data_IF_181951927554
#
_entry.id   IF_181951927554
#
_cell.length_a   1.000
_cell.length_b   1.000
_cell.length_c   1.000
_cell.angle_alpha   90.00
_cell.angle_beta   90.00
_cell.angle_gamma   90.00
#
_symmetry.space_group_name_H-M   'P 1'
#
loop_
_entity.id
_entity.type
_entity.pdbx_description
1 polymer ?
#
# COMPACT_ATOMS: atom_id res chain seq x y z
N UNK A 1 62.90 16.85 -15.94
CA UNK A 1 61.84 16.69 -16.67
C UNK A 1 60.62 16.51 -15.67
N UNK A 2 59.73 17.50 -15.91
CA UNK A 2 58.85 17.16 -14.80
C UNK A 2 57.05 16.65 -15.78
N UNK A 3 56.52 15.60 -15.62
CA UNK A 3 54.74 15.19 -16.43
C UNK A 3 54.09 15.31 -15.16
N UNK A 4 52.88 16.34 -15.59
CA UNK A 4 52.35 16.76 -15.32
C UNK A 4 50.99 15.33 -15.92
N UNK A 5 50.70 15.00 -15.26
CA UNK A 5 49.55 13.91 -15.69
C UNK A 5 48.31 13.82 -15.13
N UNK A 6 47.39 14.69 -15.63
CA UNK A 6 45.67 15.24 -14.57
C UNK A 6 44.85 14.16 -14.41
N UNK A 7 44.38 14.24 -12.70
CA UNK A 7 43.75 14.02 -12.19
C UNK A 7 42.35 14.21 -12.39
N UNK A 8 41.53 13.52 -13.45
CA UNK A 8 40.10 13.82 -13.84
C UNK A 8 39.43 14.12 -12.30
N UNK A 9 38.64 14.84 -11.88
CA UNK A 9 37.45 14.70 -11.31
C UNK A 9 36.42 14.57 -11.47
N UNK A 10 35.28 13.67 -11.12
CA UNK A 10 34.32 13.52 -11.76
C UNK A 10 33.42 15.01 -11.05
N UNK A 11 32.90 15.14 -11.63
CA UNK A 11 31.85 17.05 -11.70
C UNK A 11 30.63 16.17 -9.98
N UNK A 12 30.12 16.59 -9.28
CA UNK A 12 29.00 16.80 -8.38
C UNK A 12 28.29 17.17 -8.86
N UNK A 13 27.45 16.85 -9.19
CA UNK A 13 25.89 17.77 -9.27
C UNK A 13 25.06 17.84 -7.94
N UNK A 14 25.40 19.12 -7.72
CA UNK A 14 24.57 19.34 -6.41
C UNK A 14 23.15 20.21 -6.94
N UNK A 15 22.61 19.15 -6.51
CA UNK A 15 20.89 19.23 -7.32
C UNK A 15 20.43 19.85 -5.52
N UNK A 16 19.90 21.05 -5.49
CA UNK A 16 19.08 21.59 -4.73
C UNK A 16 17.84 21.79 -5.00
N UNK A 17 17.07 20.77 -4.61
CA UNK A 17 15.47 20.90 -5.03
C UNK A 17 14.33 21.05 -6.56
N UNK A 18 13.63 20.72 -6.37
CA UNK A 18 13.24 19.61 -7.85
C UNK A 18 12.36 19.63 -8.75
N UNK A 19 12.98 19.63 -9.25
CA UNK A 19 12.02 18.96 -10.86
C UNK A 19 12.84 19.00 -12.34
N UNK A 20 12.11 18.03 -13.39
CA UNK A 20 12.89 17.95 -14.37
C UNK A 20 14.62 17.63 -14.93
N UNK A 21 14.89 16.42 -14.58
CA UNK A 21 16.23 16.09 -15.41
C UNK A 21 16.11 14.87 -16.67
N UNK A 22 16.55 15.51 -17.80
CA UNK A 22 15.82 14.09 -18.88
C UNK A 22 16.89 13.07 -18.97
N UNK A 23 16.19 12.07 -19.65
CA UNK A 23 16.78 11.11 -20.38
C UNK A 23 18.04 10.71 -20.56
N UNK A 24 18.90 9.38 -20.64
CA UNK A 24 19.71 9.08 -21.45
C UNK A 24 19.81 7.41 -21.59
N UNK A 25 19.02 7.21 -22.66
CA UNK A 25 19.55 6.27 -23.73
C UNK A 25 19.47 5.07 -22.83
N UNK A 26 18.99 4.05 -23.89
CA UNK A 26 18.89 2.72 -24.08
C UNK A 26 18.18 2.04 -25.42
N UNK A 27 19.14 1.32 -25.95
CA UNK A 27 18.74 1.51 -27.71
C UNK A 27 18.00 -0.15 -27.41
N UNK A 28 16.88 0.37 -28.18
CA UNK A 28 16.42 -0.99 -29.39
C UNK A 28 14.55 -0.72 -29.97
N UNK A 29 14.13 0.05 -30.92
CA UNK A 29 13.11 0.22 -31.62
C UNK A 29 11.78 -0.31 -31.44
N UNK A 30 11.13 0.14 -31.47
CA UNK A 30 9.55 0.51 -31.50
C UNK A 30 8.90 1.39 -30.99
N UNK A 31 8.85 2.56 -32.21
CA UNK A 31 7.39 3.63 -31.47
C UNK A 31 6.24 3.57 -32.11
N UNK A 32 5.97 3.69 -30.47
CA UNK A 32 4.61 5.06 -30.89
C UNK A 32 4.93 6.03 -29.74
N UNK A 33 4.94 7.06 -29.96
CA UNK A 33 5.00 8.27 -28.93
C UNK A 33 3.59 8.76 -28.28
N UNK A 34 3.27 8.43 -26.81
CA UNK A 34 2.40 9.77 -26.51
C UNK A 34 2.12 10.57 -25.35
N UNK A 35 2.29 12.09 -25.15
CA UNK A 35 2.61 12.92 -24.11
C UNK A 35 1.93 12.96 -23.07
N UNK A 36 3.00 13.24 -22.03
CA UNK A 36 2.40 13.86 -20.93
C UNK A 36 1.62 14.65 -20.18
N UNK A 37 0.52 14.22 -19.70
CA UNK A 37 -0.89 14.89 -19.37
C UNK A 37 -2.11 13.59 -18.94
N UNK A 38 -1.94 13.40 -17.26
CA UNK A 38 -3.52 13.20 -16.85
C UNK A 38 -3.95 12.37 -17.28
N UNK A 39 -4.57 11.24 -16.40
CA UNK A 39 -5.52 10.43 -16.37
C UNK A 39 -5.52 9.03 -16.95
N UNK A 40 -6.14 8.19 -16.55
CA UNK A 40 -6.45 6.54 -17.12
C UNK A 40 -5.31 5.45 -16.65
N UNK A 41 -5.71 4.88 -15.30
CA UNK A 41 -6.12 3.53 -15.25
C UNK A 41 -7.21 3.33 -15.88
N UNK A 42 -6.41 3.00 -17.18
CA UNK A 42 -8.33 2.41 -17.57
C UNK A 42 -7.87 0.87 -17.86
N UNK A 43 -8.42 0.16 -17.23
CA UNK A 43 -8.23 -1.54 -17.39
C UNK A 43 -9.15 -2.02 -18.48
N UNK A 44 -8.30 -2.33 -19.65
CA UNK A 44 -8.64 -3.11 -20.64
C UNK A 44 -9.33 -4.12 -20.54
N UNK A 45 -10.48 -4.17 -20.45
CA UNK A 45 -11.27 -6.13 -20.68
C UNK A 45 -10.96 -6.37 -22.17
N UNK A 46 -10.59 -6.92 -22.35
CA UNK A 46 -10.66 -7.88 -23.63
C UNK A 46 -11.68 -9.18 -23.24
N UNK A 47 -13.25 -8.61 -23.70
CA UNK A 47 -13.49 -9.64 -23.93
C UNK A 47 -13.90 -10.36 -25.54
N UNK A 48 -13.27 -11.66 -25.06
CA UNK A 48 -13.36 -13.12 -26.15
C UNK A 48 -15.39 -13.50 -26.44
N UNK A 49 -15.14 -12.91 -27.65
CA UNK A 49 -16.64 -13.32 -28.55
C UNK A 49 -16.14 -14.41 -28.94
N UNK A 50 -16.96 -15.68 -28.53
CA UNK A 50 -16.65 -16.42 -29.13
C UNK A 50 -18.57 -17.48 -29.20
N UNK A 51 -19.25 -17.62 -30.45
CA UNK A 51 -19.88 -18.74 -30.59
C UNK A 51 -21.59 -18.17 -30.71
N UNK A 52 -22.47 -19.26 -31.09
CA UNK A 52 -22.55 -20.07 -32.36
C UNK A 52 -23.88 -19.17 -33.02
N UNK A 53 -24.13 -19.19 -34.58
CA UNK A 53 -24.63 -19.57 -35.66
C UNK A 53 -26.64 -18.90 -35.50
N UNK A 54 -26.56 -18.46 -36.63
CA UNK A 54 -28.34 -18.06 -37.32
C UNK A 54 -28.64 -18.77 -38.01
N UNK A 55 -30.28 -19.34 -37.42
CA UNK A 55 -31.07 -20.03 -38.20
C UNK A 55 -32.56 -19.49 -38.26
N UNK A 56 -33.27 -19.29 -39.23
CA UNK A 56 -34.37 -18.50 -39.24
C UNK A 56 -35.69 -19.43 -38.66
N UNK A 57 -37.41 -17.94 -38.67
CA UNK A 57 -38.20 -18.44 -37.93
C UNK A 57 -39.14 -19.78 -38.09
N UNK A 58 -39.35 -20.26 -36.88
CA UNK A 58 -40.64 -21.03 -37.17
C UNK A 58 -41.66 -21.08 -35.89
N UNK A 59 -42.92 -20.06 -35.96
CA UNK A 59 -43.63 -20.41 -35.26
C UNK A 59 -44.13 -21.52 -33.99
N UNK A 60 -43.14 -21.56 -32.45
CA UNK A 60 -44.70 -22.70 -32.32
C UNK A 60 -44.15 -22.03 -30.84
N UNK A 61 -45.52 -22.12 -30.08
CA UNK A 61 -45.51 -21.45 -28.76
C UNK A 61 -45.53 -22.55 -27.73
N UNK A 62 -43.84 -22.45 -27.20
CA UNK A 62 -43.70 -23.60 -25.60
C UNK A 62 -43.70 -22.91 -24.01
N UNK A 63 -44.38 -22.73 -23.48
CA UNK A 63 -44.37 -22.22 -22.08
C UNK A 63 -43.35 -23.21 -21.39
N UNK A 64 -42.52 -22.82 -21.02
CA UNK A 64 -41.27 -22.86 -19.99
C UNK A 64 -41.38 -22.51 -18.95
N UNK A 65 -41.39 -22.98 -17.77
CA UNK A 65 -41.46 -21.97 -16.15
C UNK A 65 -39.73 -21.66 -16.12
N UNK A 66 -39.33 -20.19 -16.05
CA UNK A 66 -38.08 -19.71 -15.90
C UNK A 66 -38.19 -19.25 -14.15
N UNK A 67 -37.22 -19.52 -13.27
CA UNK A 67 -36.95 -18.80 -11.99
C UNK A 67 -34.85 -18.82 -11.38
N UNK A 68 -34.74 -18.06 -12.28
CA UNK A 68 -33.88 -17.43 -11.40
C UNK A 68 -32.48 -18.00 -10.95
N UNK A 69 -31.72 -17.86 -11.92
CA UNK A 69 -29.73 -18.19 -11.94
C UNK A 69 -29.46 -16.71 -10.71
N UNK A 70 -28.85 -17.11 -9.95
CA UNK A 70 -28.19 -16.03 -8.97
C UNK A 70 -26.95 -15.90 -9.52
N UNK A 71 -26.95 -14.85 -10.15
CA UNK A 71 -25.58 -14.47 -10.58
C UNK A 71 -24.89 -13.46 -9.14
N UNK A 72 -23.87 -13.97 -8.83
CA UNK A 72 -23.11 -13.53 -7.84
C UNK A 72 -21.59 -12.55 -8.88
N UNK A 73 -21.71 -11.21 -8.70
CA UNK A 73 -20.86 -10.73 -9.02
C UNK A 73 -19.62 -10.35 -8.04
N UNK A 74 -18.88 -11.01 -8.48
CA UNK A 74 -17.35 -10.66 -7.33
C UNK A 74 -17.10 -9.40 -7.82
N UNK A 75 -17.47 -8.55 -6.73
CA UNK A 75 -16.38 -7.41 -6.71
C UNK A 75 -15.32 -7.24 -6.59
N UNK A 76 -14.02 -7.43 -7.20
CA UNK A 76 -12.85 -7.03 -7.03
C UNK A 76 -12.35 -5.86 -6.52
N UNK A 77 -12.11 -5.58 -4.81
CA UNK A 77 -11.68 -4.42 -4.26
C UNK A 77 -10.31 -4.10 -5.40
N UNK A 78 -10.30 -3.41 -5.76
CA UNK A 78 -9.16 -3.02 -6.36
C UNK A 78 -8.15 -2.31 -4.65
N UNK A 79 -7.16 -3.23 -4.87
CA UNK A 79 -6.19 -3.14 -4.26
C UNK A 79 -5.29 -2.10 -4.18
N UNK A 80 -5.40 -0.72 -3.24
CA UNK A 80 -4.57 0.48 -2.82
C UNK A 80 -3.48 -0.12 -2.70
N UNK A 81 -2.06 0.25 -3.59
CA UNK A 81 -1.11 0.19 -3.70
C UNK A 81 0.12 1.22 -4.12
N UNK A 82 0.86 1.53 -3.28
CA UNK A 82 1.61 2.83 -4.11
C UNK A 82 3.08 3.00 -3.21
N UNK A 83 3.42 4.36 -3.39
CA UNK A 83 4.97 4.35 -2.16
C UNK A 83 4.72 5.59 -1.32
N UNK A 84 5.06 5.46 -0.36
CA UNK A 84 5.03 6.18 0.89
C UNK A 84 6.48 6.09 1.65
N UNK A 85 6.81 7.17 2.69
CA UNK A 85 7.46 7.20 3.69
C UNK A 85 7.42 6.26 5.21
N UNK A 86 8.00 6.02 5.40
CA UNK A 86 7.61 4.99 6.62
C UNK A 86 8.98 5.69 8.12
N UNK A 87 8.31 6.00 8.86
CA UNK A 87 9.19 6.39 10.22
C UNK A 87 9.04 5.51 11.27
N UNK A 88 9.66 5.74 12.24
CA UNK A 88 9.62 4.95 13.43
C UNK A 88 9.19 6.29 14.73
N UNK A 89 8.42 5.27 16.15
CA UNK A 89 8.22 6.37 16.96
C UNK A 89 8.21 4.93 18.12
N UNK A 90 9.63 5.64 18.91
CA UNK A 90 9.75 3.94 20.06
C UNK A 90 8.25 4.03 20.91
N UNK A 91 7.05 5.25 20.98
CA UNK A 91 6.29 5.02 21.91
C UNK A 91 4.88 3.93 21.26
N UNK A 92 5.39 3.20 20.39
CA UNK A 92 4.68 2.24 20.09
C UNK A 92 4.89 1.40 20.28
N UNK A 93 6.49 1.02 20.44
CA UNK A 93 7.01 -0.18 21.62
C UNK A 93 6.60 -0.43 22.52
N UNK A 94 5.93 0.54 23.33
CA UNK A 94 5.21 -0.22 24.44
C UNK A 94 4.36 -0.17 24.66
N UNK A 95 4.13 -1.85 24.75
CA UNK A 95 2.93 -2.45 25.02
C UNK A 95 1.90 -1.76 26.22
N UNK A 96 2.36 -1.37 27.21
CA UNK A 96 1.27 -0.37 28.04
C UNK A 96 1.07 1.15 27.37
N UNK A 97 0.91 1.09 26.23
CA UNK A 97 0.44 2.40 25.51
C UNK A 97 -0.91 2.45 25.48
N UNK A 98 -1.74 3.13 26.28
CA UNK A 98 -3.02 2.85 26.60
C UNK A 98 -3.61 3.69 25.09
N UNK A 99 -4.39 2.74 24.56
CA UNK A 99 -5.12 3.36 23.02
C UNK A 99 -6.13 4.35 22.89
N UNK A 100 -6.37 4.99 24.57
CA UNK A 100 -7.05 6.44 24.84
C UNK A 100 -6.15 7.29 24.49
N UNK A 101 -4.95 7.17 24.06
CA UNK A 101 -3.72 8.25 23.65
C UNK A 101 -3.47 8.13 22.34
N UNK A 102 -3.96 7.31 21.06
CA UNK A 102 -3.82 7.64 19.82
C UNK A 102 -4.96 8.29 19.15
N UNK A 103 -5.03 8.06 18.11
CA UNK A 103 -6.36 8.49 17.04
C UNK A 103 -7.81 7.30 16.88
N UNK A 104 -7.08 6.26 17.16
CA UNK A 104 -8.42 5.25 17.23
C UNK A 104 -8.40 4.79 18.19
N UNK A 105 -8.88 5.64 19.15
CA UNK A 105 -9.46 5.24 20.03
C UNK A 105 -10.39 4.43 20.54
N UNK A 106 -11.58 5.20 21.28
CA UNK A 106 -12.93 4.59 21.22
C UNK A 106 -14.06 5.27 19.91
N UNK A 107 -14.98 5.76 20.05
CA UNK A 107 -16.19 5.72 19.12
C UNK A 107 -16.51 4.13 18.24
N UNK A 108 -17.29 4.29 17.39
CA UNK A 108 -18.12 3.25 16.09
C UNK A 108 -16.86 2.25 15.63
N UNK A 109 -15.64 3.12 15.03
CA UNK A 109 -14.73 2.55 14.30
C UNK A 109 -13.27 2.36 15.78
N UNK A 110 -13.08 2.71 16.85
CA UNK A 110 -12.10 2.82 17.47
C UNK A 110 -11.64 1.21 18.05
N UNK A 111 -10.45 0.86 18.32
CA UNK A 111 -10.25 0.08 18.61
C UNK A 111 -10.33 -0.37 20.31
N UNK A 112 -10.68 0.94 21.10
CA UNK A 112 -11.21 0.31 22.35
C UNK A 112 -12.90 -0.45 22.03
N UNK A 113 -13.62 0.72 21.28
CA UNK A 113 -14.51 -0.84 21.17
C UNK A 113 -14.69 -1.91 20.12
N UNK A 114 -13.61 -1.82 20.15
CA UNK A 114 -13.30 -3.47 19.16
C UNK A 114 -12.86 -4.36 20.64
N UNK A 115 -12.52 -4.04 21.75
CA UNK A 115 -12.17 -4.81 22.89
C UNK A 115 -10.85 -4.73 23.15
N UNK A 116 -10.18 -3.88 22.11
CA UNK A 116 -8.49 -3.64 22.64
C UNK A 116 -7.99 -2.10 23.66
N UNK A 117 -7.27 -2.48 24.71
CA UNK A 117 -7.46 -1.29 25.64
C UNK A 117 -5.73 -1.04 25.89
N UNK A 118 -4.90 -1.56 25.67
CA UNK A 118 -3.77 -1.18 25.05
C UNK A 118 -2.65 -1.60 24.08
N UNK A 119 -2.25 -0.76 23.63
CA UNK A 119 -0.91 -1.57 22.11
C UNK A 119 -0.63 -2.67 22.05
N UNK A 120 -0.26 -3.48 23.55
CA UNK A 120 0.20 -4.55 23.55
C UNK A 120 -1.02 -5.61 23.16
N UNK A 121 -1.94 -5.29 23.64
CA UNK A 121 -3.16 -6.53 23.10
C UNK A 121 -3.80 -6.59 22.17
N UNK A 122 -3.22 -5.81 21.01
CA UNK A 122 -3.40 -5.62 19.26
C UNK A 122 -2.61 -7.13 18.89
N UNK A 123 -3.31 -7.85 18.33
CA UNK A 123 -2.84 -9.53 17.43
C UNK A 123 -1.28 -9.50 16.88
N UNK A 124 -1.38 -8.37 16.60
CA UNK A 124 0.17 -8.14 15.62
C UNK A 124 1.08 -7.60 16.17
N UNK A 125 1.19 -6.53 17.90
CA UNK A 125 1.75 -6.19 18.59
C UNK A 125 3.51 -6.67 18.71
N UNK A 126 4.40 -6.28 18.10
CA UNK A 126 4.71 -4.70 18.45
C UNK A 126 4.34 -4.24 16.36
N UNK A 127 3.76 -4.95 15.63
CA UNK A 127 3.74 -4.43 14.02
C UNK A 127 2.27 -3.38 13.75
N UNK A 128 2.15 -2.40 14.60
CA UNK A 128 1.45 -1.17 14.85
C UNK A 128 2.35 -0.09 14.52
N UNK A 129 1.39 1.15 14.08
CA UNK A 129 1.98 2.18 14.07
C UNK A 129 0.89 3.48 13.73
N UNK A 130 0.51 4.36 13.27
CA UNK A 130 0.13 5.75 12.74
C UNK A 130 0.17 5.88 10.86
N UNK A 131 -0.78 5.92 10.54
CA UNK A 131 -1.10 5.75 8.81
C UNK A 131 -1.77 6.78 8.12
N UNK A 132 -1.26 6.95 7.09
CA UNK A 132 -1.78 8.08 6.06
C UNK A 132 -3.01 7.96 6.04
N UNK A 133 -3.62 6.52 6.25
CA UNK A 133 -5.40 6.85 5.68
C UNK A 133 -5.87 6.54 7.43
N UNK A 134 -5.62 7.15 8.34
CA UNK A 134 -6.49 7.28 9.80
C UNK A 134 -6.02 8.58 9.26
N UNK A 135 -7.38 9.18 8.96
CA UNK A 135 -7.66 11.05 8.89
C UNK A 135 -7.92 11.70 10.26
N UNK A 136 -8.54 10.79 11.30
CA UNK A 136 -8.74 11.78 12.44
C UNK A 136 -9.34 10.26 13.02
N UNK A 137 -9.70 11.18 14.34
CA UNK A 137 -10.73 10.45 15.15
C UNK A 137 -12.01 9.37 15.09
N UNK A 138 -12.31 8.27 15.35
CA UNK A 138 -12.73 7.54 14.95
C UNK A 138 -13.34 7.19 12.93
N UNK A 139 -12.23 7.42 12.63
CA UNK A 139 -11.51 7.24 11.23
C UNK A 139 -12.50 5.59 10.59
N UNK A 140 -13.15 5.47 9.83
CA UNK A 140 -13.32 4.12 9.82
C UNK A 140 -11.82 3.06 8.91
N UNK A 141 -10.77 3.80 8.86
CA UNK A 141 -9.32 2.82 8.70
C UNK A 141 -8.90 2.83 10.05
N UNK A 142 -9.63 2.83 11.01
CA UNK A 142 -9.31 2.47 12.06
C UNK A 142 -9.22 1.22 12.34
N UNK A 143 -7.84 0.64 12.99
CA UNK A 143 -7.39 -1.22 12.86
C UNK A 143 -7.52 -1.51 11.17
N UNK A 144 -7.18 -1.19 10.25
CA UNK A 144 -6.90 -1.34 9.34
C UNK A 144 -5.25 -2.00 8.95
N UNK A 145 -4.89 -3.09 8.07
CA UNK A 145 -4.14 -3.89 8.10
C UNK A 145 -3.33 -3.40 6.83
N UNK A 146 -2.24 -3.19 6.87
CA UNK A 146 -1.61 -3.05 5.50
C UNK A 146 0.12 -4.05 5.62
N UNK A 147 0.17 -4.18 4.33
CA UNK A 147 1.28 -4.85 4.23
C UNK A 147 2.34 -3.96 3.48
N UNK A 148 3.01 -3.35 4.29
CA UNK A 148 4.75 -2.32 4.13
C UNK A 148 6.07 -3.02 3.45
N UNK A 149 6.00 -2.95 2.58
CA UNK A 149 7.69 -3.97 1.77
C UNK A 149 8.59 -2.74 1.62
N UNK A 150 9.68 -2.91 1.89
CA UNK A 150 10.81 -2.34 1.82
C UNK A 150 11.87 -2.51 0.39
N UNK A 151 11.74 -2.01 -0.10
CA UNK A 151 11.82 -2.54 -1.83
C UNK A 151 13.43 -3.17 -1.67
N UNK A 152 14.24 -2.30 -0.99
CA UNK A 152 15.84 -2.59 -1.22
C UNK A 152 16.13 -3.86 -0.55
N UNK A 153 15.62 -4.61 0.35
CA UNK A 153 15.74 -5.84 1.30
C UNK A 153 14.32 -6.86 0.46
N UNK A 154 13.34 -6.33 -0.17
CA UNK A 154 12.55 -7.16 -0.60
C UNK A 154 11.64 -7.90 0.97
N UNK A 155 11.55 -7.28 1.93
CA UNK A 155 10.83 -7.80 3.17
C UNK A 155 10.08 -6.79 3.75
N UNK A 156 9.06 -7.89 3.99
CA UNK A 156 7.17 -7.55 3.97
C UNK A 156 7.31 -7.31 5.30
N UNK A 157 6.16 -6.51 5.86
CA UNK A 157 5.89 -6.89 7.31
C UNK A 157 4.22 -6.39 7.21
N UNK A 158 3.29 -6.95 8.54
CA UNK A 158 2.21 -6.47 8.24
C UNK A 158 1.82 -5.45 9.35
N UNK A 159 1.00 -4.32 8.80
CA UNK A 159 1.49 -3.09 10.03
C UNK A 159 -0.62 -2.88 10.35
N UNK A 160 -0.74 -2.84 11.36
CA UNK A 160 -2.14 -2.10 11.78
C UNK A 160 -2.07 -0.42 12.03
N UNK A 161 -2.66 -0.14 11.39
CA UNK A 161 -3.23 1.27 11.80
C UNK A 161 -3.66 1.80 12.79
N UNK A 162 -3.22 2.38 14.16
CA UNK A 162 -3.80 2.72 15.17
C UNK A 162 -3.55 4.23 15.56
N UNK A 163 -2.79 4.96 14.73
CA UNK A 163 -3.22 6.43 15.10
C UNK A 163 -3.09 7.30 13.58
N UNK A 164 -2.81 8.54 13.53
CA UNK A 164 -2.51 9.28 12.69
C UNK A 164 -1.51 9.92 12.00
N UNK A 165 -0.64 9.59 10.76
CA UNK A 165 0.81 10.01 10.49
C UNK A 165 0.72 10.44 9.25
N UNK A 166 1.58 11.52 8.51
CA UNK A 166 1.32 11.78 6.74
C UNK A 166 2.08 10.60 5.93
N UNK A 167 2.41 9.53 7.08
CA UNK A 167 3.05 8.60 6.21
C UNK A 167 3.14 7.04 7.01
N UNK A 168 3.78 6.32 7.01
CA UNK A 168 3.61 5.44 8.19
C UNK A 168 4.32 5.89 9.36
N UNK A 169 4.10 5.81 10.78
CA UNK A 169 4.64 6.24 11.75
C UNK A 169 4.72 4.75 12.66
N UNK A 170 5.79 3.81 12.56
CA UNK A 170 5.67 2.12 13.50
C UNK A 170 6.69 2.75 14.21
N UNK A 171 6.26 1.20 15.03
CA UNK A 171 6.99 0.95 16.15
C UNK A 171 8.46 0.72 15.73
N UNK A 172 9.41 0.90 16.47
CA UNK A 172 10.85 1.02 16.06
C UNK A 172 11.18 -0.45 15.72
N UNK A 173 10.97 -1.45 16.63
CA UNK A 173 10.64 -2.81 16.08
C UNK A 173 9.89 -3.22 14.97
N UNK A 174 9.34 -2.98 14.48
CA UNK A 174 8.53 -3.01 13.26
C UNK A 174 9.69 -2.82 12.10
N UNK A 175 9.95 -1.53 12.30
CA UNK A 175 11.00 -0.86 11.08
C UNK A 175 12.33 -1.60 11.18
N UNK A 176 12.67 -1.96 12.68
CA UNK A 176 14.08 -2.80 12.83
C UNK A 176 13.48 -3.88 12.29
N UNK A 177 12.55 -4.71 12.10
CA UNK A 177 12.19 -6.10 11.47
C UNK A 177 12.04 -5.51 9.89
N UNK A 178 11.57 -4.32 8.94
CA UNK A 178 12.08 -4.06 7.54
C UNK A 178 13.44 -4.16 7.77
N UNK A 179 13.96 -3.62 8.35
CA UNK A 179 15.24 -2.86 8.02
C UNK A 179 16.60 -3.45 8.58
N UNK A 180 16.02 -4.91 8.90
CA UNK A 180 17.52 -5.80 9.35
C UNK A 180 18.26 -5.62 10.69
N UNK A 181 17.40 -4.44 11.82
CA UNK A 181 17.91 -4.02 12.38
C UNK A 181 18.80 -2.42 12.48
N UNK A 182 18.25 -1.84 11.57
CA UNK A 182 19.02 -0.56 10.60
C UNK A 182 18.01 0.47 11.07
N UNK A 183 16.98 0.72 11.78
CA UNK A 183 16.01 1.68 11.86
C UNK A 183 16.73 2.78 12.73
N UNK A 184 17.42 2.65 13.70
CA UNK A 184 17.66 3.98 14.04
C UNK A 184 19.13 4.29 13.27
N UNK A 185 19.96 3.84 12.40
CA UNK A 185 20.50 4.15 11.06
C UNK A 185 20.28 5.10 9.59
N UNK A 186 19.27 4.85 9.65
CA UNK A 186 18.15 4.91 8.63
C UNK A 186 17.17 6.30 8.63
N UNK A 187 16.18 6.01 10.14
CA UNK A 187 15.64 6.84 10.47
C UNK A 187 14.27 6.88 9.74
N UNK A 188 14.34 6.80 8.24
CA UNK A 188 12.98 7.22 7.37
C UNK A 188 13.54 6.09 6.59
N UNK A 189 12.81 6.01 5.74
CA UNK A 189 12.74 4.61 4.49
C UNK A 189 11.80 4.66 3.66
N UNK A 190 11.82 4.76 1.81
CA UNK A 190 10.18 4.99 1.31
C UNK A 190 10.58 3.20 1.47
N UNK A 191 9.04 2.80 1.18
CA UNK A 191 8.18 1.81 1.26
C UNK A 191 7.16 1.39 0.08
N UNK A 192 6.64 0.43 -0.45
CA UNK A 192 5.74 0.10 -1.06
C UNK A 192 4.80 -0.36 0.28
N UNK A 193 3.56 -0.04 -0.05
CA UNK A 193 2.03 -0.66 0.70
C UNK A 193 1.30 -1.22 0.00
N UNK A 194 0.80 -2.19 0.20
CA UNK A 194 -0.61 -2.61 0.11
C UNK A 194 -1.69 -3.16 0.90
N UNK A 195 -3.17 -2.62 0.53
CA UNK A 195 -4.47 -3.38 1.61
C UNK A 195 -3.93 -4.84 1.70
N UNK A 196 -4.11 -5.20 3.10
CA UNK A 196 -3.93 -6.37 3.36
C UNK A 196 -5.45 -6.75 4.20
N UNK A 197 -5.96 -7.84 4.31
CA UNK A 197 -7.06 -8.62 4.97
C UNK A 197 -6.81 -8.20 6.77
N UNK A 198 -7.97 -7.93 7.63
CA UNK A 198 -7.44 -7.30 9.26
C UNK A 198 -6.84 -9.37 9.41
N UNK A 199 -7.33 -10.35 8.84
CA UNK A 199 -6.15 -11.43 9.41
C UNK A 199 -5.30 -11.38 9.29
N UNK A 200 -4.59 -10.79 8.60
CA UNK A 200 -3.13 -10.61 7.94
C UNK A 200 -2.42 -10.04 8.83
N UNK A 201 -3.34 -9.25 10.06
CA UNK A 201 -2.47 -8.59 11.20
C UNK A 201 -3.10 -9.12 12.77
N UNK A 202 -3.77 -10.58 12.39
CA UNK A 202 -3.82 -11.07 13.47
C UNK A 202 -5.61 -10.62 13.75
N UNK A 203 -6.52 -10.07 13.46
CA UNK A 203 -7.97 -9.66 13.81
C UNK A 203 -8.40 -10.83 13.27
N UNK A 204 -9.61 -10.98 14.16
CA UNK A 204 -10.78 -12.66 13.86
C UNK A 204 -11.32 -12.20 12.74
N UNK A 205 -11.82 -12.86 11.77
CA UNK A 205 -12.73 -12.22 10.46
C UNK A 205 -14.17 -12.70 11.34
#
# INVERSE_FOLDING_TARGET
MKAFAGSFQPWIPQCRSPCICEVAASKDNGVLERPCSTLSVIVNIAVKKSYINPSPPAKMKFTIPATLGLMVSLSSAAAISGTVSLSYDPKYDNAGLSLTQVTCSDGTNGLITKGFTTAGSLPNFPNIGGSFAVEGYNSANCGKCFKVTWPVLNKSIFVTSIDKADGFNVAKAAMDTLTNNQAGQLGRIDVTFEDALPTDCGFKA
#
